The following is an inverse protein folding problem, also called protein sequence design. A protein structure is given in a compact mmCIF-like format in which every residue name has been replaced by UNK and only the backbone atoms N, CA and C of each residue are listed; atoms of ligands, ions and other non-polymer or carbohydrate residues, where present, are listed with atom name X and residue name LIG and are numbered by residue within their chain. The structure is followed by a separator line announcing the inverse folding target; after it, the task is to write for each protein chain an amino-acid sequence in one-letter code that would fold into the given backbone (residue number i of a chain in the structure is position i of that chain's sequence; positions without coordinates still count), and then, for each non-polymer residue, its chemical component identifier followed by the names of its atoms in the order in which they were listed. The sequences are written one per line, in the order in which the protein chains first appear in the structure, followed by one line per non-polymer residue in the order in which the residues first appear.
data_IF_105921271164
#
_entry.id   IF_105921271164
#
_cell.length_a   1.000
_cell.length_b   1.000
_cell.length_c   1.000
_cell.angle_alpha   90.00
_cell.angle_beta   90.00
_cell.angle_gamma   90.00
#
_symmetry.space_group_name_H-M   'P 1'
#
loop_
_entity.id
_entity.type
_entity.pdbx_description
1 polymer ?
#
# COMPACT_ATOMS: atom_id res chain seq x y z
N UNK A 1 -6.24 6.94 -0.38
CA UNK A 1 -6.80 5.95 -1.74
C UNK A 1 -8.73 5.68 -1.12
N UNK A 2 -9.37 6.46 -1.81
CA UNK A 2 -10.34 5.95 -1.87
C UNK A 2 -10.67 4.06 -3.27
N UNK A 3 -11.49 3.49 -2.69
CA UNK A 3 -11.38 2.24 -3.39
C UNK A 3 -12.17 2.09 -5.03
N UNK A 4 -12.70 3.51 -5.73
CA UNK A 4 -13.76 3.76 -6.33
C UNK A 4 -12.31 3.81 -7.71
N UNK A 5 -11.28 4.68 -7.11
CA UNK A 5 -10.60 4.76 -8.18
C UNK A 5 -9.92 3.74 -8.35
N UNK A 6 -9.72 2.53 -7.67
CA UNK A 6 -8.52 1.36 -8.02
C UNK A 6 -9.40 0.04 -8.23
N UNK A 7 -10.72 0.33 -8.39
CA UNK A 7 -11.61 -0.51 -9.12
C UNK A 7 -11.44 -0.57 -10.67
N UNK A 8 -11.23 0.52 -11.41
CA UNK A 8 -11.11 0.73 -12.55
C UNK A 8 -9.89 0.47 -13.67
N UNK A 9 -8.28 0.49 -12.45
CA UNK A 9 -7.48 0.02 -13.11
C UNK A 9 -7.51 -1.21 -13.62
N UNK A 10 -6.61 -1.38 -14.41
CA UNK A 10 -5.83 -2.87 -14.85
C UNK A 10 -5.44 -3.64 -13.85
N UNK A 11 -5.50 -4.64 -14.03
CA UNK A 11 -4.75 -5.71 -12.78
C UNK A 11 -3.48 -5.82 -12.98
N UNK A 12 -2.56 -5.31 -13.91
CA UNK A 12 -1.00 -5.23 -14.09
C UNK A 12 -0.42 -3.28 -13.12
N UNK A 13 -1.16 -2.57 -13.47
CA UNK A 13 -0.98 -1.40 -12.62
C UNK A 13 -1.61 -1.71 -11.36
N UNK A 14 -1.99 -2.40 -10.98
CA UNK A 14 -2.56 -2.62 -9.60
C UNK A 14 -1.46 -3.39 -8.94
N UNK A 15 -0.74 -4.09 -9.80
CA UNK A 15 0.37 -5.07 -8.92
C UNK A 15 1.68 -4.13 -9.00
N UNK A 16 1.51 -3.11 -10.15
CA UNK A 16 2.81 -2.17 -10.11
C UNK A 16 2.61 -1.29 -8.61
N UNK A 17 1.35 -0.43 -8.24
CA UNK A 17 1.25 0.40 -7.50
C UNK A 17 1.15 -1.16 -5.99
N UNK A 18 1.20 -1.86 -6.37
CA UNK A 18 1.32 -3.07 -4.56
C UNK A 18 2.98 -2.70 -4.47
N UNK A 19 3.93 -3.57 -5.42
CA UNK A 19 5.42 -2.89 -5.82
C UNK A 19 5.72 -1.93 -5.05
N UNK A 20 5.29 -0.79 -5.51
CA UNK A 20 5.94 0.62 -5.03
C UNK A 20 5.31 0.46 -3.30
N UNK A 21 3.92 0.85 -3.21
CA UNK A 21 3.53 0.54 -1.58
C UNK A 21 4.44 -0.62 -0.75
N UNK A 22 4.84 -1.56 -1.25
CA UNK A 22 5.50 -2.52 -0.23
C UNK A 22 7.00 -1.88 0.21
N UNK A 23 7.72 -1.47 -0.68
CA UNK A 23 8.94 -0.57 -1.25
C UNK A 23 8.99 0.49 -0.11
N UNK A 24 8.01 1.31 -0.02
CA UNK A 24 7.38 2.64 1.21
C UNK A 24 7.50 1.92 2.09
N UNK A 25 6.44 0.88 2.35
CA UNK A 25 6.13 0.23 3.95
C UNK A 25 7.84 -0.64 4.12
N UNK A 26 8.82 -0.99 3.52
CA UNK A 26 9.87 -1.40 3.67
C UNK A 26 10.57 -0.60 4.30
N UNK A 27 10.86 0.22 3.66
CA UNK A 27 11.86 2.07 4.39
C UNK A 27 11.13 2.33 5.35
N UNK A 28 9.66 2.74 5.57
CA UNK A 28 8.88 3.19 6.98
C UNK A 28 9.10 2.27 8.17
N UNK A 29 9.19 0.84 8.09
CA UNK A 29 9.62 0.04 8.76
C UNK A 29 11.35 -0.07 9.00
N UNK A 30 12.12 0.15 8.17
CA UNK A 30 13.09 0.75 8.57
C UNK A 30 13.50 1.70 9.84
N UNK A 31 13.04 2.48 9.31
CA UNK A 31 12.96 3.64 10.01
C UNK A 31 12.29 3.90 11.57
N UNK A 32 11.20 3.12 11.40
CA UNK A 32 10.52 2.27 12.91
C UNK A 32 11.87 1.72 13.28
N UNK A 33 12.39 0.71 12.92
CA UNK A 33 13.44 -0.11 13.88
C UNK A 33 14.45 0.42 14.00
N UNK A 34 15.11 1.71 13.14
CA UNK A 34 15.62 2.95 13.95
C UNK A 34 15.22 3.69 14.86
N UNK A 35 14.35 3.85 15.27
CA UNK A 35 13.60 4.60 16.48
C UNK A 35 13.45 5.71 15.40
N UNK A 36 13.36 6.50 14.66
CA UNK A 36 13.56 7.84 13.46
C UNK A 36 12.42 7.73 13.29
N UNK A 37 11.15 7.03 13.75
CA UNK A 37 9.96 7.20 12.89
C UNK A 37 8.99 8.02 13.42
N UNK A 38 8.58 9.35 13.58
CA UNK A 38 7.99 9.85 13.65
C UNK A 38 6.55 10.02 13.58
N UNK A 39 6.31 9.59 12.46
CA UNK A 39 4.59 9.27 12.19
C UNK A 39 4.55 7.43 12.28
N UNK A 40 3.92 6.72 13.49
CA UNK A 40 2.91 5.87 13.26
C UNK A 40 2.13 5.37 12.61
N UNK A 41 1.36 6.53 12.16
CA UNK A 41 -0.17 6.61 11.61
C UNK A 41 0.45 6.32 9.71
N UNK A 42 1.34 6.53 9.04
CA UNK A 42 2.11 6.60 8.00
C UNK A 42 2.28 4.60 8.20
N UNK A 43 2.79 3.80 8.73
CA UNK A 43 2.61 2.53 8.82
C UNK A 43 1.31 1.98 8.76
N UNK A 44 0.35 2.30 9.68
CA UNK A 44 -1.47 2.14 9.31
C UNK A 44 -1.80 2.34 7.64
N UNK A 45 -1.98 3.98 7.35
CA UNK A 45 -1.85 3.88 6.41
C UNK A 45 -1.70 2.80 5.27
N UNK A 46 -0.47 2.97 5.26
CA UNK A 46 0.62 2.47 3.84
C UNK A 46 -0.12 0.45 4.24
N UNK A 47 -0.59 -0.04 5.26
CA UNK A 47 -0.78 -1.42 5.20
C UNK A 47 -2.09 -1.43 5.10
N UNK A 48 -3.10 -0.31 5.01
CA UNK A 48 -4.60 -0.20 4.92
C UNK A 48 -4.71 -0.19 3.43
N UNK A 49 -3.96 0.49 2.75
CA UNK A 49 -3.71 0.78 0.94
C UNK A 49 -3.11 -0.32 0.29
N UNK A 50 -2.13 -0.87 0.61
CA UNK A 50 -1.83 -2.98 0.25
C UNK A 50 -3.18 -3.38 0.67
N UNK A 51 -3.58 -3.42 1.44
CA UNK A 51 -4.84 -4.26 1.69
C UNK A 51 -5.88 -4.08 0.72
N UNK A 52 -6.37 -2.56 0.73
CA UNK A 52 -7.16 -2.49 -0.65
C UNK A 52 -6.66 -2.49 -2.08
N UNK A 53 -5.51 -2.53 -2.14
CA UNK A 53 -4.98 -2.86 -3.65
C UNK A 53 -5.31 -4.74 -4.04
N UNK A 54 -4.90 -5.05 -2.52
CA UNK A 54 -5.40 -6.86 -2.74
C UNK A 54 -6.77 -6.89 -2.89
N UNK A 55 -7.69 -6.22 -2.24
CA UNK A 55 -8.74 -6.38 -2.16
C UNK A 55 -9.10 -6.24 -3.76
N UNK A 56 -9.32 -4.79 -4.27
CA UNK A 56 -9.64 -4.29 -5.85
C UNK A 56 -8.54 -5.76 -6.78
N UNK A 57 -7.48 -6.37 -6.61
CA UNK A 57 -7.00 -7.31 -7.38
C UNK A 57 -7.82 -8.59 -7.48
N UNK A 58 -8.46 -8.78 -5.93
CA UNK A 58 -9.66 -9.82 -5.98
C UNK A 58 -10.93 -10.20 -6.70
N UNK A 59 -11.38 -8.66 -6.51
CA UNK A 59 -12.74 -8.25 -7.40
C UNK A 59 -12.71 -8.25 -8.45
N UNK A 60 -11.52 -8.22 -9.27
CA UNK A 60 -10.87 -8.07 -10.79
C UNK A 60 -11.17 -10.11 -11.23
N UNK A 61 -10.64 -10.46 -10.66
CA UNK A 61 -10.61 -12.04 -10.39
C UNK A 61 -12.13 -12.29 -10.94
#
# INVERSE_FOLDING_TARGET
MKYSDLADKNAAELQAMLKEKKTQLFTLKIKKQMMQLQNTSELRIAKKDVARIKTALSAVK
#
